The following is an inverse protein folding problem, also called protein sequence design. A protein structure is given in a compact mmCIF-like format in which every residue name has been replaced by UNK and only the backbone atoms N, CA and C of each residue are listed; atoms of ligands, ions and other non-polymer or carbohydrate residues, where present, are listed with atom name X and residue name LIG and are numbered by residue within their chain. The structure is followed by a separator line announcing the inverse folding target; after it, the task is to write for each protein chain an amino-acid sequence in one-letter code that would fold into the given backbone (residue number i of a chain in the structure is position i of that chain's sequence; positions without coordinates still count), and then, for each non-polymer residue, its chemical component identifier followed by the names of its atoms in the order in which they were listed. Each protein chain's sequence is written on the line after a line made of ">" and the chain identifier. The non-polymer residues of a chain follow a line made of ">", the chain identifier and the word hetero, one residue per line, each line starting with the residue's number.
data_IF_971882391877
#
_entry.id   IF_971882391877
#
_cell.length_a   1.000
_cell.length_b   1.000
_cell.length_c   1.000
_cell.angle_alpha   90.00
_cell.angle_beta   90.00
_cell.angle_gamma   90.00
#
_symmetry.space_group_name_H-M   'P 1'
#
loop_
_entity.id
_entity.type
_entity.pdbx_description
1 polymer ?
#
# COMPACT_ATOMS: atom_id res chain seq x y z
N UNK A 1 -2.88 53.67 60.20
CA UNK A 1 -3.39 52.78 60.29
C UNK A 1 -4.83 52.14 60.72
N UNK A 2 -4.68 52.57 59.60
CA UNK A 2 -4.84 51.08 58.71
C UNK A 2 -6.58 50.22 58.60
N UNK A 3 -6.99 49.52 57.68
CA UNK A 3 -6.89 49.33 56.73
C UNK A 3 -8.27 48.92 55.30
N UNK A 4 -8.49 49.65 54.39
CA UNK A 4 -9.22 49.42 53.39
C UNK A 4 -9.10 47.72 53.05
N UNK A 5 -10.62 47.19 52.97
CA UNK A 5 -10.61 46.07 52.28
C UNK A 5 -11.20 46.68 50.70
N UNK A 6 -10.49 46.87 49.84
CA UNK A 6 -10.87 47.08 48.04
C UNK A 6 -11.41 45.52 47.78
N UNK A 7 -12.41 45.16 47.68
CA UNK A 7 -13.01 44.20 46.47
C UNK A 7 -12.84 45.24 45.62
N UNK A 8 -11.75 44.68 44.36
CA UNK A 8 -11.76 45.10 43.07
C UNK A 8 -12.68 44.53 42.07
N UNK A 9 -13.62 45.06 42.03
CA UNK A 9 -14.75 44.50 40.95
C UNK A 9 -14.01 44.65 39.00
N UNK A 10 -13.53 43.65 38.78
CA UNK A 10 -13.14 43.26 37.48
C UNK A 10 -13.90 44.21 36.01
N UNK A 11 -15.85 44.49 36.77
CA UNK A 11 -16.29 44.98 35.78
C UNK A 11 -16.00 46.40 35.64
N UNK A 12 -15.06 47.00 36.00
CA UNK A 12 -14.25 48.33 35.20
C UNK A 12 -12.77 47.84 34.50
N UNK A 13 -13.06 46.60 33.96
CA UNK A 13 -12.16 46.28 32.59
C UNK A 13 -12.70 46.39 31.13
N UNK A 14 -14.13 46.47 31.82
CA UNK A 14 -15.03 46.70 29.99
C UNK A 14 -16.09 47.73 29.73
N UNK A 15 -14.98 48.62 29.98
CA UNK A 15 -15.18 50.26 29.66
C UNK A 15 -14.58 50.59 28.45
N UNK A 16 -15.73 49.94 27.50
CA UNK A 16 -15.42 50.58 25.45
C UNK A 16 -16.01 51.45 25.63
N UNK A 17 -14.87 52.79 25.21
CA UNK A 17 -15.24 53.50 24.19
C UNK A 17 -15.67 53.43 22.98
N UNK A 18 -16.25 54.33 22.68
CA UNK A 18 -17.21 54.16 21.18
C UNK A 18 -15.84 53.65 20.09
N UNK A 19 -14.64 54.25 20.28
CA UNK A 19 -13.31 53.80 19.28
C UNK A 19 -13.00 52.28 19.17
N UNK A 20 -13.25 51.46 20.99
CA UNK A 20 -13.10 50.21 20.87
C UNK A 20 -13.78 49.35 20.48
N UNK A 21 -14.93 49.59 20.34
CA UNK A 21 -16.03 48.77 19.39
C UNK A 21 -15.73 48.61 18.36
N UNK A 22 -15.48 49.35 17.29
CA UNK A 22 -14.97 49.73 16.05
C UNK A 22 -13.62 48.82 15.96
N UNK A 23 -12.57 48.99 16.79
CA UNK A 23 -11.56 48.30 16.75
C UNK A 23 -12.09 46.68 17.53
N UNK A 24 -13.11 46.45 18.36
CA UNK A 24 -13.33 44.99 18.38
C UNK A 24 -13.77 44.51 17.61
N UNK A 25 -14.35 44.94 16.45
CA UNK A 25 -15.81 44.61 15.49
C UNK A 25 -14.82 44.47 13.67
N UNK A 26 -13.23 45.39 14.13
CA UNK A 26 -12.71 44.60 13.36
C UNK A 26 -11.63 44.15 13.71
N UNK A 27 -11.12 43.82 14.52
CA UNK A 27 -10.59 42.61 15.11
C UNK A 27 -11.49 41.44 14.90
N UNK A 28 -12.30 41.05 15.17
CA UNK A 28 -13.74 40.04 14.84
C UNK A 28 -13.32 40.19 13.64
N UNK A 29 -13.68 40.78 12.56
CA UNK A 29 -13.31 40.73 11.58
C UNK A 29 -12.62 39.80 11.09
N UNK A 30 -11.23 40.60 11.20
CA UNK A 30 -9.78 40.41 11.23
C UNK A 30 -9.26 39.00 11.69
N UNK A 31 -10.13 38.28 12.51
CA UNK A 31 -10.14 36.78 13.41
C UNK A 31 -11.24 35.78 12.91
N UNK A 32 -12.06 36.42 11.90
CA UNK A 32 -13.37 35.90 11.34
C UNK A 32 -12.49 35.71 10.44
N UNK A 33 -11.48 36.33 9.07
CA UNK A 33 -10.94 36.32 8.19
C UNK A 33 -9.85 35.18 8.32
N UNK A 34 -9.04 34.68 9.88
CA UNK A 34 -7.72 34.39 9.71
C UNK A 34 -8.01 33.02 10.67
N UNK A 35 -9.47 32.99 10.60
CA UNK A 35 -9.54 31.66 11.34
C UNK A 35 -9.36 30.55 10.59
N UNK A 36 -7.85 29.78 11.15
CA UNK A 36 -7.27 28.93 10.08
C UNK A 36 -8.14 27.57 10.25
N UNK A 37 -9.32 27.23 9.43
CA UNK A 37 -9.94 25.78 9.56
C UNK A 37 -8.93 24.70 9.67
N UNK A 38 -9.63 23.85 11.09
CA UNK A 38 -8.88 22.97 11.34
C UNK A 38 -9.07 21.91 9.90
N UNK A 39 -8.32 20.85 10.32
CA UNK A 39 -8.20 19.65 9.32
C UNK A 39 -7.85 18.47 9.90
N UNK A 40 -8.55 17.17 9.54
CA UNK A 40 -8.60 15.81 9.83
C UNK A 40 -8.35 15.45 9.13
N UNK A 41 -7.64 14.19 8.87
CA UNK A 41 -6.73 13.41 7.69
C UNK A 41 -7.36 12.15 8.26
N UNK A 42 -7.86 11.15 7.28
CA UNK A 42 -7.76 9.31 7.54
C UNK A 42 -7.15 8.91 6.57
N UNK A 43 -6.35 7.80 6.47
CA UNK A 43 -6.59 7.15 5.37
C UNK A 43 -6.88 5.60 5.78
N UNK A 44 -7.29 5.47 4.43
CA UNK A 44 -8.44 3.87 4.87
C UNK A 44 -7.93 2.98 3.94
N UNK A 45 -6.92 2.09 4.46
CA UNK A 45 -6.13 0.78 4.07
C UNK A 45 -6.54 -0.52 4.20
N UNK A 46 -7.41 -0.68 2.56
CA UNK A 46 -8.38 -2.01 2.57
C UNK A 46 -8.33 -1.69 1.46
N UNK A 47 -8.18 -3.39 0.84
CA UNK A 47 -8.60 -4.29 -0.90
C UNK A 47 -9.80 -4.15 -1.55
N UNK A 48 -10.11 -2.63 -1.88
CA UNK A 48 -11.45 -2.70 -2.61
C UNK A 48 -11.32 -2.79 -4.35
N UNK A 49 -12.47 -2.69 -5.18
CA UNK A 49 -12.75 -2.27 -6.20
C UNK A 49 -13.97 -1.37 -6.18
N UNK A 50 -13.33 -0.17 -7.03
CA UNK A 50 -14.14 0.94 -7.06
C UNK A 50 -14.74 0.80 -8.57
N UNK A 51 -16.17 0.59 -8.58
CA UNK A 51 -17.36 0.91 -9.54
C UNK A 51 -17.74 2.20 -9.94
N UNK A 52 -17.86 2.74 -10.86
CA UNK A 52 -18.31 4.45 -11.24
C UNK A 52 -19.74 4.19 -10.28
N UNK A 53 -20.86 3.57 -10.42
CA UNK A 53 -21.74 3.39 -9.23
C UNK A 53 -21.50 4.02 -7.26
N UNK A 54 -20.25 3.26 -7.56
CA UNK A 54 -19.62 3.67 -5.65
C UNK A 54 -19.37 4.86 -5.49
N UNK A 55 -18.66 6.02 -6.77
CA UNK A 55 -18.63 7.18 -6.94
C UNK A 55 -19.91 8.22 -6.96
N UNK A 56 -20.64 7.42 -7.62
CA UNK A 56 -22.27 8.68 -7.59
C UNK A 56 -23.04 7.80 -6.17
N UNK A 57 -22.65 6.82 -5.48
CA UNK A 57 -23.27 6.62 -4.28
C UNK A 57 -22.36 7.30 -3.05
N UNK A 58 -21.14 7.21 -3.16
CA UNK A 58 -20.56 8.62 -2.01
C UNK A 58 -20.77 9.74 -2.47
N UNK A 59 -21.23 10.46 -3.79
CA UNK A 59 -21.55 11.84 -3.85
C UNK A 59 -23.08 11.77 -2.92
N UNK A 60 -23.84 10.93 -3.43
CA UNK A 60 -25.08 11.30 -2.98
C UNK A 60 -25.52 11.17 -1.42
N UNK A 61 -24.47 10.46 -0.67
CA UNK A 61 -24.21 10.19 0.78
C UNK A 61 -24.02 11.68 1.39
N UNK A 62 -22.62 12.26 0.94
CA UNK A 62 -22.19 13.31 1.12
C UNK A 62 -23.16 14.43 0.83
N UNK A 63 -24.09 14.65 -0.23
CA UNK A 63 -25.16 16.05 -0.46
C UNK A 63 -26.14 15.25 0.47
N UNK A 64 -26.64 14.40 0.78
CA UNK A 64 -27.86 13.98 1.75
C UNK A 64 -27.29 14.68 2.95
N UNK A 65 -25.64 14.34 3.48
CA UNK A 65 -25.79 14.79 4.77
C UNK A 65 -25.33 16.71 4.86
N UNK A 66 -25.30 17.35 3.11
CA UNK A 66 -24.68 18.42 3.77
C UNK A 66 -26.49 19.06 3.71
N UNK A 67 -27.22 18.68 2.77
CA UNK A 67 -28.48 19.38 2.73
C UNK A 67 -29.14 19.38 3.58
N UNK A 68 -28.76 18.77 5.25
CA UNK A 68 -29.62 19.15 6.25
C UNK A 68 -28.82 20.25 7.41
N UNK A 69 -27.93 20.87 6.79
CA UNK A 69 -27.37 22.47 6.89
C UNK A 69 -28.12 23.37 5.56
N UNK A 70 -28.63 24.60 6.30
CA UNK A 70 -28.71 25.51 5.36
C UNK A 70 -27.37 25.73 4.61
N UNK A 71 -27.37 26.10 3.39
CA UNK A 71 -25.56 26.22 2.72
C UNK A 71 -26.05 27.41 1.88
N UNK A 72 -24.75 28.64 2.04
CA UNK A 72 -24.80 29.24 0.83
C UNK A 72 -24.00 29.23 -0.07
N UNK A 73 -24.07 28.42 -1.14
CA UNK A 73 -23.03 27.77 -2.01
C UNK A 73 -22.24 26.20 -1.54
N UNK A 74 -22.37 25.70 -2.51
CA UNK A 74 -22.50 23.85 -2.90
C UNK A 74 -21.41 23.90 -4.00
N UNK A 75 -20.03 23.49 -4.23
CA UNK A 75 -19.59 23.37 -5.11
C UNK A 75 -18.57 21.65 -5.55
N UNK A 76 -19.01 21.01 -6.45
CA UNK A 76 -18.08 19.41 -6.60
C UNK A 76 -16.84 19.51 -7.52
N UNK A 77 -16.09 19.18 -7.02
CA UNK A 77 -14.68 19.22 -8.39
C UNK A 77 -14.19 17.94 -8.29
N UNK A 78 -14.12 17.17 -9.43
CA UNK A 78 -14.00 15.85 -9.46
C UNK A 78 -12.46 16.27 -10.86
N UNK A 79 -11.14 15.38 -10.29
CA UNK A 79 -10.17 15.73 -10.71
C UNK A 79 -9.49 14.03 -11.30
N UNK A 80 -9.30 14.07 -12.57
CA UNK A 80 -9.05 12.29 -12.50
C UNK A 80 -7.57 12.84 -13.73
N UNK A 81 -6.76 11.14 -12.91
CA UNK A 81 -5.66 11.49 -13.82
C UNK A 81 -5.67 9.92 -14.43
N UNK A 82 -4.86 10.03 -15.68
CA UNK A 82 -5.03 8.89 -16.33
C UNK A 82 -3.23 8.33 -16.51
N UNK A 83 -3.16 7.14 -16.99
CA UNK A 83 -1.26 6.38 -16.79
C UNK A 83 -1.06 7.05 -18.14
N UNK A 84 -1.58 7.91 -19.20
CA UNK A 84 -0.94 8.25 -20.42
C UNK A 84 -0.51 9.97 -19.29
N UNK A 85 -0.60 10.44 -18.87
CA UNK A 85 -0.59 11.57 -18.16
C UNK A 85 -1.45 12.61 -18.27
N UNK A 86 -2.76 12.63 -19.28
CA UNK A 86 -3.63 13.25 -19.27
C UNK A 86 -4.72 13.64 -18.03
N UNK A 87 -4.87 14.36 -17.52
CA UNK A 87 -5.64 14.88 -16.46
C UNK A 87 -7.25 15.42 -16.99
N UNK A 88 -7.84 15.25 -16.80
CA UNK A 88 -9.25 15.94 -16.63
C UNK A 88 -9.94 16.63 -15.25
N UNK A 89 -10.55 17.68 -15.54
CA UNK A 89 -11.12 18.20 -14.25
C UNK A 89 -12.31 18.30 -14.67
N UNK A 90 -13.67 18.65 -13.91
CA UNK A 90 -14.69 18.35 -13.90
C UNK A 90 -14.86 19.72 -12.76
N UNK A 91 -15.64 21.29 -13.40
CA UNK A 91 -15.90 22.06 -12.18
C UNK A 91 -17.48 21.97 -11.87
N UNK A 92 -18.25 20.62 -12.15
CA UNK A 92 -19.52 20.43 -11.74
C UNK A 92 -19.77 19.05 -12.02
N UNK A 93 -20.68 18.77 -10.89
CA UNK A 93 -21.20 16.90 -10.67
C UNK A 93 -21.34 16.58 -11.81
N UNK A 94 -22.46 17.40 -12.80
CA UNK A 94 -23.59 17.51 -13.84
C UNK A 94 -22.54 17.04 -14.82
N UNK A 95 -21.28 17.89 -15.15
CA UNK A 95 -20.13 17.30 -16.37
C UNK A 95 -19.74 16.11 -16.19
N UNK A 96 -19.11 15.98 -14.84
CA UNK A 96 -18.93 14.57 -14.49
C UNK A 96 -19.48 13.27 -14.72
N UNK A 97 -21.26 13.58 -14.52
CA UNK A 97 -22.10 12.26 -14.70
C UNK A 97 -22.30 12.34 -16.17
N UNK A 98 -22.48 13.57 -17.12
CA UNK A 98 -22.71 13.45 -18.72
C UNK A 98 -21.42 13.02 -19.60
N UNK A 99 -20.02 12.62 -18.77
CA UNK A 99 -19.26 12.07 -19.29
C UNK A 99 -19.08 10.56 -19.79
N UNK A 100 -19.00 10.10 -21.06
CA UNK A 100 -18.71 9.11 -21.64
C UNK A 100 -17.45 7.96 -21.59
N UNK A 101 -17.49 7.09 -20.51
CA UNK A 101 -16.27 6.12 -20.27
C UNK A 101 -15.69 5.62 -21.29
N UNK A 102 -16.84 4.68 -22.28
CA UNK A 102 -16.61 4.00 -22.60
C UNK A 102 -15.53 3.92 -23.83
N UNK A 103 -14.99 5.34 -23.99
CA UNK A 103 -14.42 5.83 -25.33
C UNK A 103 -12.60 5.92 -25.03
N UNK A 104 -12.59 5.97 -23.03
CA UNK A 104 -11.22 6.70 -22.55
C UNK A 104 -10.43 5.17 -22.76
N UNK A 105 -8.99 5.82 -23.85
CA UNK A 105 -8.45 4.57 -24.04
C UNK A 105 -7.43 3.98 -22.88
N UNK A 106 -7.70 4.71 -21.88
CA UNK A 106 -6.50 4.78 -20.97
C UNK A 106 -7.03 4.27 -19.57
N UNK A 107 -6.07 3.72 -18.39
CA UNK A 107 -6.30 3.38 -17.47
C UNK A 107 -6.46 4.31 -16.06
N UNK A 108 -7.28 4.67 -15.63
CA UNK A 108 -7.33 5.70 -14.13
C UNK A 108 -5.99 5.11 -13.09
N UNK A 109 -5.31 6.30 -12.78
CA UNK A 109 -4.57 6.38 -11.76
C UNK A 109 -4.81 7.13 -10.47
N UNK A 110 -5.76 8.25 -10.28
CA UNK A 110 -6.08 9.11 -9.79
C UNK A 110 -7.53 9.57 -9.63
N UNK A 111 -8.25 9.68 -8.87
CA UNK A 111 -9.44 10.44 -8.33
C UNK A 111 -9.56 11.16 -7.19
N UNK A 112 -9.58 12.46 -7.50
CA UNK A 112 -9.86 12.99 -6.47
C UNK A 112 -11.02 13.90 -6.64
N UNK A 113 -11.75 13.69 -5.88
CA UNK A 113 -13.13 14.69 -5.24
C UNK A 113 -13.42 15.61 -4.58
N UNK A 114 -13.73 16.65 -4.43
CA UNK A 114 -13.61 17.89 -3.42
C UNK A 114 -15.01 18.40 -3.80
N UNK A 115 -15.34 18.44 -2.71
CA UNK A 115 -16.84 19.20 -1.99
C UNK A 115 -16.85 20.19 -1.07
N UNK A 116 -16.54 21.57 -1.72
CA UNK A 116 -16.56 22.58 -1.20
C UNK A 116 -18.07 23.45 -1.03
N UNK A 117 -18.28 23.35 0.25
CA UNK A 117 -19.57 24.12 0.79
C UNK A 117 -19.64 25.12 2.27
N UNK A 118 -20.49 26.17 2.22
CA UNK A 118 -20.71 27.43 3.19
C UNK A 118 -22.09 26.60 3.79
N UNK A 119 -21.49 26.37 5.41
CA UNK A 119 -22.88 25.70 6.16
C UNK A 119 -22.83 26.94 7.03
N UNK A 120 -24.44 27.01 7.38
CA UNK A 120 -25.17 27.85 8.19
C UNK A 120 -25.19 26.81 9.72
N UNK A 121 -24.81 26.98 10.70
CA UNK A 121 -24.81 26.01 12.22
C UNK A 121 -25.64 26.79 12.99
N UNK A 122 -26.41 25.99 13.65
CA UNK A 122 -27.14 26.45 14.50
C UNK A 122 -26.70 27.44 15.83
N UNK A 123 -27.35 28.50 15.68
CA UNK A 123 -26.55 30.07 17.11
C UNK A 123 -25.47 30.54 15.88
N UNK A 124 -25.67 30.35 14.64
CA UNK A 124 -24.39 31.24 14.18
C UNK A 124 -25.11 31.71 12.42
N UNK A 125 -25.10 32.62 12.71
CA UNK A 125 -25.82 33.45 11.32
C UNK A 125 -24.91 34.01 9.81
N UNK A 126 -23.50 33.42 10.45
CA UNK A 126 -22.26 33.80 9.49
C UNK A 126 -22.73 32.17 8.78
N UNK A 127 -22.49 31.96 7.36
CA UNK A 127 -21.83 30.85 6.86
C UNK A 127 -20.26 30.77 7.09
N UNK A 128 -20.27 29.55 7.26
CA UNK A 128 -18.94 28.90 7.77
C UNK A 128 -18.67 27.76 6.31
N UNK A 129 -17.32 27.97 5.78
CA UNK A 129 -16.45 27.52 4.51
C UNK A 129 -16.35 25.75 5.07
N UNK A 130 -16.78 25.08 4.57
CA UNK A 130 -16.35 23.35 4.97
C UNK A 130 -15.70 22.85 3.82
N UNK A 131 -15.08 21.88 3.58
CA UNK A 131 -14.53 21.09 2.33
C UNK A 131 -13.79 19.32 2.86
N UNK A 132 -14.64 19.00 2.16
CA UNK A 132 -14.45 17.34 2.15
C UNK A 132 -13.44 16.96 0.89
N UNK A 133 -11.91 16.20 0.62
CA UNK A 133 -11.45 15.92 -0.43
C UNK A 133 -10.93 14.41 -0.14
N UNK A 134 -11.78 13.83 -1.07
CA UNK A 134 -11.35 12.08 -1.29
C UNK A 134 -10.97 11.84 -2.49
N UNK A 135 -9.61 11.46 -2.12
CA UNK A 135 -8.57 11.03 -2.99
C UNK A 135 -8.50 9.66 -3.30
N UNK A 136 -9.14 8.89 -4.78
CA UNK A 136 -8.78 7.69 -4.72
C UNK A 136 -7.69 6.99 -5.47
N UNK A 137 -6.52 6.35 -5.07
CA UNK A 137 -5.06 6.23 -6.14
C UNK A 137 -4.78 4.45 -5.84
N UNK A 138 -4.72 4.44 -7.03
CA UNK A 138 -3.68 2.87 -7.57
C UNK A 138 -2.44 2.58 -6.40
N UNK A 139 -2.43 3.53 -5.75
CA UNK A 139 -0.76 3.71 -4.18
C UNK A 139 -0.79 5.22 -4.16
N UNK A 140 -0.01 5.22 -3.26
CA UNK A 140 0.55 6.44 -2.90
C UNK A 140 1.86 6.95 -3.59
N UNK A 141 2.56 8.06 -4.13
CA UNK A 141 4.04 8.62 -3.86
C UNK A 141 4.57 8.63 -2.95
N UNK A 142 6.22 8.32 -2.64
CA UNK A 142 6.43 8.39 -1.82
C UNK A 142 6.25 9.52 -0.75
N UNK A 143 6.43 10.74 -1.94
CA UNK A 143 6.65 12.44 -1.31
C UNK A 143 5.07 12.55 -0.43
N UNK A 144 3.72 11.66 -0.83
CA UNK A 144 2.52 11.68 -0.18
C UNK A 144 2.42 11.02 1.02
N UNK A 145 3.30 10.05 0.94
CA UNK A 145 3.11 8.97 2.21
C UNK A 145 4.43 9.79 3.26
N UNK A 146 4.76 10.47 2.85
CA UNK A 146 6.10 11.57 3.60
C UNK A 146 5.16 12.70 4.27
N UNK A 147 3.92 13.18 3.05
CA UNK A 147 3.46 14.53 4.07
C UNK A 147 2.31 14.08 5.10
N UNK A 148 1.91 12.69 5.10
CA UNK A 148 1.19 12.07 6.23
C UNK A 148 2.27 12.13 7.24
N UNK A 149 2.71 11.31 7.38
CA UNK A 149 3.48 10.95 8.50
C UNK A 149 4.33 12.41 8.97
N UNK A 150 4.57 13.66 8.32
CA UNK A 150 5.10 14.62 8.78
C UNK A 150 3.79 15.60 9.19
N UNK A 151 2.73 15.47 8.65
CA UNK A 151 1.04 15.58 9.46
C UNK A 151 0.74 15.42 10.98
N UNK A 152 1.60 13.89 11.54
CA UNK A 152 1.25 14.26 12.65
C UNK A 152 0.27 12.50 13.01
N UNK A 153 -0.60 12.17 12.13
CA UNK A 153 -1.22 10.62 12.92
C UNK A 153 -0.42 9.51 12.55
N UNK A 154 0.22 9.45 14.39
CA UNK A 154 1.27 8.67 14.38
C UNK A 154 0.97 7.53 14.59
N UNK A 155 -0.61 7.26 15.09
CA UNK A 155 -1.19 6.38 15.20
C UNK A 155 -1.59 5.33 14.08
N UNK A 156 -1.01 5.09 12.77
CA UNK A 156 -1.50 4.80 11.69
C UNK A 156 -0.36 4.27 11.01
N UNK A 157 0.91 4.30 11.29
CA UNK A 157 2.33 4.30 10.94
C UNK A 157 2.80 2.66 10.99
N UNK A 158 1.64 1.66 11.56
CA UNK A 158 2.18 0.13 11.36
C UNK A 158 1.45 -0.36 10.11
N UNK A 159 0.30 0.82 9.77
CA UNK A 159 -0.67 0.25 8.30
C UNK A 159 -0.13 0.98 7.19
N UNK A 160 1.25 2.01 7.20
CA UNK A 160 1.86 2.60 6.17
C UNK A 160 2.88 1.03 5.85
N UNK A 161 3.07 0.07 6.14
CA UNK A 161 4.15 -1.02 5.46
C UNK A 161 3.46 -1.83 4.46
N UNK A 162 2.22 -1.43 3.97
CA UNK A 162 1.42 -2.24 2.94
C UNK A 162 1.46 -0.63 1.63
N UNK A 163 1.87 -0.62 1.17
CA UNK A 163 2.01 0.24 -0.02
C UNK A 163 1.20 0.52 -0.72
N UNK A 164 -0.11 0.29 -0.24
CA UNK A 164 -1.64 0.20 -0.95
C UNK A 164 -2.11 1.00 -0.12
N UNK A 165 -2.56 2.50 -0.15
CA UNK A 165 -3.57 3.16 0.46
C UNK A 165 -4.60 4.35 -0.19
N UNK A 166 -5.57 3.14 -1.07
CA UNK A 166 -6.15 3.63 -2.03
C UNK A 166 -6.86 4.76 -1.73
N UNK A 167 -7.29 4.77 -0.30
CA UNK A 167 -8.19 5.99 -0.23
C UNK A 167 -7.87 6.94 1.12
N UNK A 168 -7.68 8.31 0.71
CA UNK A 168 -7.31 9.27 1.48
C UNK A 168 -8.80 10.14 1.45
N UNK A 169 -9.06 9.88 3.06
CA UNK A 169 -9.61 11.60 3.23
C UNK A 169 -9.27 12.35 4.27
N UNK A 170 -9.75 13.56 3.70
CA UNK A 170 -9.18 15.21 4.23
C UNK A 170 -10.32 15.82 4.58
N UNK A 171 -10.91 16.17 5.91
CA UNK A 171 -11.87 17.55 5.95
C UNK A 171 -11.08 18.72 6.79
N UNK A 172 -11.28 20.01 5.33
CA UNK A 172 -11.15 21.09 6.44
C UNK A 172 -12.47 21.52 6.81
N UNK A 173 -12.75 22.09 8.30
CA UNK A 173 -13.99 22.07 8.85
C UNK A 173 -13.71 23.28 9.78
N UNK A 174 -14.70 24.29 10.15
CA UNK A 174 -15.17 25.05 11.57
C UNK A 174 -15.68 24.32 12.52
N UNK A 175 -16.42 23.26 12.29
CA UNK A 175 -17.13 22.48 13.15
C UNK A 175 -16.94 21.21 13.17
N UNK A 176 -15.79 20.77 14.46
CA UNK A 176 -15.36 19.46 14.61
C UNK A 176 -16.04 18.53 13.81
N UNK A 177 -17.57 18.19 15.09
CA UNK A 177 -18.53 17.27 14.86
C UNK A 177 -18.66 17.22 13.79
N UNK A 178 -19.46 18.04 12.85
CA UNK A 178 -19.90 17.93 11.30
C UNK A 178 -18.34 17.25 10.82
N UNK A 179 -17.24 17.59 10.75
CA UNK A 179 -15.67 17.20 10.77
C UNK A 179 -15.73 15.42 10.67
N UNK A 180 -16.00 15.29 11.77
CA UNK A 180 -16.09 13.83 12.30
C UNK A 180 -17.22 12.74 11.26
N UNK A 181 -18.30 13.23 11.35
CA UNK A 181 -18.99 12.87 10.97
C UNK A 181 -19.07 12.28 8.80
N UNK A 182 -18.38 13.67 8.62
CA UNK A 182 -17.98 13.18 6.97
C UNK A 182 -17.38 12.21 7.00
N UNK A 183 -15.81 12.24 7.53
CA UNK A 183 -15.17 11.33 8.01
C UNK A 183 -15.40 9.40 8.18
N UNK A 184 -16.42 9.87 9.18
CA UNK A 184 -17.26 8.55 9.24
C UNK A 184 -17.51 8.17 8.28
N UNK A 185 -18.55 8.77 7.39
CA UNK A 185 -19.01 8.59 6.05
C UNK A 185 -18.42 8.25 5.19
N UNK A 186 -17.25 8.56 4.80
CA UNK A 186 -16.70 8.15 4.05
C UNK A 186 -16.36 6.89 4.64
N UNK A 187 -15.29 6.34 5.76
CA UNK A 187 -14.94 5.20 6.75
C UNK A 187 -16.12 4.49 5.96
N UNK A 188 -17.87 4.52 6.73
CA UNK A 188 -18.20 3.84 6.17
C UNK A 188 -18.54 3.39 4.70
N UNK A 189 -18.69 4.04 3.66
CA UNK A 189 -18.64 4.21 2.68
C UNK A 189 -17.80 2.80 1.86
N UNK A 190 -16.39 3.39 1.95
CA UNK A 190 -15.39 2.31 2.20
C UNK A 190 -15.04 0.91 2.46
N UNK A 191 -16.06 0.80 3.65
CA UNK A 191 -15.78 -0.68 4.11
C UNK A 191 -17.35 -1.50 3.36
N UNK A 192 -18.61 -0.77 2.92
CA UNK A 192 -19.25 -1.25 2.19
C UNK A 192 -18.87 -1.81 0.23
N UNK A 193 -17.48 -0.66 -0.07
CA UNK A 193 -16.95 -1.41 -1.24
C UNK A 193 -16.66 -2.56 -1.37
N UNK A 194 -16.90 -2.88 -2.88
CA UNK A 194 -16.85 -4.70 -3.21
C UNK A 194 -15.43 -4.88 -2.59
N UNK A 195 -15.30 -5.73 -1.97
CA UNK A 195 -13.87 -6.06 -1.49
C UNK A 195 -13.11 -6.79 -3.43
N UNK A 196 -12.16 -6.56 -3.56
CA UNK A 196 -11.54 -6.75 -4.74
C UNK A 196 -11.33 -8.40 -4.28
N UNK A 197 -12.07 -9.60 -5.04
CA UNK A 197 -11.74 -10.31 -5.19
C UNK A 197 -10.22 -11.31 -4.41
N UNK A 198 -9.29 -10.58 -4.72
CA UNK A 198 -8.04 -10.69 -4.57
C UNK A 198 -7.95 -11.13 -2.89
N UNK A 199 -8.74 -12.08 -2.28
CA UNK A 199 -8.14 -12.72 -1.02
C UNK A 199 -6.78 -13.50 -1.05
N UNK A 200 -5.49 -12.32 -0.41
CA UNK A 200 -4.60 -12.65 -0.40
C UNK A 200 -4.72 -14.00 0.01
N UNK A 201 -3.90 -14.79 -0.55
CA UNK A 201 -3.49 -16.28 0.71
C UNK A 201 -2.02 -15.52 1.33
N UNK A 202 -2.49 -16.07 2.56
CA UNK A 202 -2.03 -15.36 3.92
C UNK A 202 -0.46 -15.68 3.30
N UNK A 203 -0.12 -17.27 3.69
CA UNK A 203 1.21 -17.66 3.01
C UNK A 203 2.57 -16.84 1.86
N UNK A 204 1.72 -16.73 0.71
CA UNK A 204 2.05 -15.41 -0.72
C UNK A 204 2.32 -14.46 0.05
N UNK A 205 1.76 -13.75 0.98
CA UNK A 205 1.59 -12.26 1.45
C UNK A 205 2.83 -12.70 2.67
N UNK A 206 3.00 -13.04 3.58
CA UNK A 206 4.40 -14.09 4.29
C UNK A 206 5.22 -13.94 3.78
N UNK A 207 5.12 -14.41 2.33
CA UNK A 207 6.55 -14.64 1.58
C UNK A 207 7.13 -13.56 1.14
N UNK A 208 6.04 -12.62 0.51
CA UNK A 208 6.79 -11.60 -0.32
C UNK A 208 7.18 -10.85 0.93
N UNK A 209 6.83 -10.54 2.44
CA UNK A 209 7.15 -9.57 2.93
C UNK A 209 8.58 -9.91 3.34
N UNK A 210 8.47 -11.47 3.50
CA UNK A 210 10.18 -12.22 3.95
C UNK A 210 10.80 -12.63 2.48
N UNK A 211 10.67 -11.45 1.02
CA UNK A 211 10.85 -11.95 0.27
C UNK A 211 12.55 -12.81 0.01
N UNK A 212 13.59 -11.46 0.45
CA UNK A 212 14.67 -11.71 0.41
C UNK A 212 15.60 -12.91 1.27
N UNK A 213 14.73 -13.45 2.43
CA UNK A 213 14.75 -13.97 3.44
C UNK A 213 14.65 -15.31 3.16
N UNK A 214 13.31 -15.49 2.43
CA UNK A 214 13.27 -16.33 1.37
C UNK A 214 13.94 -16.87 0.29
N UNK A 215 14.30 -16.51 -0.24
CA UNK A 215 15.00 -16.30 -1.20
C UNK A 215 16.43 -16.60 -0.83
N UNK A 216 17.16 -16.40 -0.21
CA UNK A 216 18.38 -17.18 0.85
C UNK A 216 18.33 -18.15 1.54
N UNK A 217 17.17 -18.78 1.51
CA UNK A 217 17.07 -19.59 2.66
C UNK A 217 16.87 -20.78 1.38
N UNK A 218 15.76 -20.81 0.31
CA UNK A 218 16.26 -21.36 -0.50
C UNK A 218 17.52 -21.40 -1.24
N UNK A 219 18.12 -20.90 -1.33
CA UNK A 219 19.64 -20.69 -1.66
C UNK A 219 20.55 -21.62 -0.72
N UNK A 220 20.71 -21.33 0.25
CA UNK A 220 20.93 -21.78 1.54
C UNK A 220 20.68 -23.59 1.24
N UNK A 221 19.34 -23.90 1.69
CA UNK A 221 19.05 -25.12 1.58
C UNK A 221 19.09 -25.89 0.92
N UNK A 222 19.46 -25.66 -0.90
CA UNK A 222 20.00 -26.37 -1.96
C UNK A 222 21.28 -26.34 -1.49
N UNK A 223 22.15 -25.68 -1.25
CA UNK A 223 23.61 -25.58 -1.08
C UNK A 223 24.01 -26.51 0.35
N UNK A 224 23.37 -26.92 1.27
CA UNK A 224 23.64 -27.58 2.33
C UNK A 224 23.15 -28.73 1.94
N UNK A 225 22.40 -29.40 1.37
CA UNK A 225 21.69 -30.50 1.30
C UNK A 225 23.13 -31.23 0.16
N UNK A 226 23.42 -30.81 -1.10
CA UNK A 226 24.73 -30.65 -1.41
C UNK A 226 26.09 -31.20 -1.36
N UNK A 227 26.18 -30.34 -0.06
CA UNK A 227 27.33 -30.79 0.25
C UNK A 227 27.01 -32.00 1.77
N UNK A 228 25.99 -31.99 1.90
CA UNK A 228 25.51 -33.21 2.54
C UNK A 228 25.35 -34.41 2.04
N UNK A 229 24.84 -34.78 0.63
CA UNK A 229 25.42 -35.47 -0.06
C UNK A 229 26.21 -35.92 -0.83
N UNK A 230 27.27 -35.07 -0.87
CA UNK A 230 28.80 -35.32 -1.93
C UNK A 230 29.55 -35.77 -0.49
N UNK A 231 29.25 -35.31 0.74
CA UNK A 231 30.25 -35.95 2.19
C UNK A 231 29.68 -37.18 2.08
N UNK A 232 28.23 -37.64 1.92
CA UNK A 232 27.80 -38.70 2.47
C UNK A 232 28.89 -39.94 1.00
N UNK A 233 28.50 -39.36 0.15
CA UNK A 233 29.31 -40.38 -1.32
C UNK A 233 30.64 -40.84 -1.33
N UNK A 234 31.74 -39.41 -0.63
CA UNK A 234 32.85 -39.57 -0.27
C UNK A 234 32.93 -40.83 0.70
N UNK A 235 32.07 -40.94 1.72
CA UNK A 235 32.61 -41.91 3.01
C UNK A 235 31.90 -43.21 2.28
N UNK A 236 31.26 -42.91 1.33
CA UNK A 236 30.53 -44.33 1.07
C UNK A 236 31.89 -44.75 -0.01
N UNK A 237 32.47 -43.89 -0.86
CA UNK A 237 33.42 -44.54 -1.89
C UNK A 237 34.68 -44.91 -0.85
N UNK A 238 35.49 -43.62 0.38
CA UNK A 238 36.15 -44.62 0.83
C UNK A 238 36.13 -45.84 1.12
N UNK A 239 35.13 -46.03 1.84
CA UNK A 239 34.65 -47.26 2.92
C UNK A 239 34.63 -48.26 1.79
N UNK A 240 34.10 -48.26 0.81
CA UNK A 240 34.57 -49.02 -0.43
C UNK A 240 35.84 -49.78 -1.05
N UNK A 241 36.93 -48.83 -0.89
CA UNK A 241 37.96 -48.77 -1.68
C UNK A 241 38.75 -49.64 -0.58
N UNK A 242 38.39 -49.11 1.37
CA UNK A 242 38.74 -49.90 2.03
C UNK A 242 39.03 -51.62 2.33
N UNK A 243 37.75 -52.40 1.63
CA UNK A 243 36.96 -53.31 1.41
C UNK A 243 38.06 -53.96 0.57
N UNK A 244 37.83 -53.42 -0.53
CA UNK A 244 38.32 -54.32 -1.75
C UNK A 244 39.94 -54.04 -2.03
N UNK A 245 40.45 -53.46 -2.11
CA UNK A 245 42.58 -53.11 -2.18
C UNK A 245 43.10 -52.96 -0.82
N UNK A 246 43.79 -53.85 -0.40
CA UNK A 246 44.33 -53.95 0.23
C UNK A 246 46.17 -54.07 -0.36
N UNK A 247 46.04 -54.14 -1.97
CA UNK A 247 46.93 -54.00 -2.55
C UNK A 247 47.46 -53.23 -3.56
N UNK A 248 46.48 -52.14 -3.71
CA UNK A 248 46.83 -51.00 -4.62
C UNK A 248 48.17 -49.78 -4.08
N UNK A 249 48.92 -49.76 -5.16
CA UNK A 249 49.97 -48.63 -4.75
C UNK A 249 49.46 -46.96 -4.50
N UNK A 250 49.87 -46.54 -3.52
CA UNK A 250 49.12 -45.44 -2.63
C UNK A 250 49.47 -44.42 -3.91
N UNK A 251 49.67 -44.42 -4.68
CA UNK A 251 49.70 -43.36 -6.15
C UNK A 251 48.45 -43.71 -7.09
N UNK A 252 47.72 -44.82 -6.76
CA UNK A 252 46.12 -44.90 -8.07
C UNK A 252 45.58 -44.01 -6.28
N UNK A 253 45.47 -44.51 -5.24
CA UNK A 253 45.14 -44.31 -4.70
C UNK A 253 44.60 -42.77 -4.28
N UNK A 254 46.21 -41.94 -4.07
CA UNK A 254 45.75 -40.48 -4.12
C UNK A 254 45.06 -39.89 -5.52
N UNK A 255 45.57 -40.13 -6.58
CA UNK A 255 44.94 -40.52 -8.08
C UNK A 255 43.19 -40.19 -7.99
N UNK A 256 42.32 -41.56 -7.52
CA UNK A 256 40.97 -41.22 -7.49
C UNK A 256 40.25 -40.19 -6.23
N UNK A 257 41.36 -40.16 -5.29
CA UNK A 257 40.90 -39.30 -4.23
C UNK A 257 40.96 -37.37 -4.87
N UNK A 258 41.88 -37.36 -5.31
CA UNK A 258 42.21 -35.92 -6.48
C UNK A 258 40.89 -36.20 -7.56
N UNK A 259 40.83 -36.80 -8.19
CA UNK A 259 39.60 -37.02 -8.88
C UNK A 259 38.10 -36.46 -8.54
N UNK A 260 38.11 -37.19 -7.35
CA UNK A 260 36.69 -37.46 -6.42
C UNK A 260 36.88 -35.65 -6.15
N UNK A 261 37.60 -35.55 -5.72
CA UNK A 261 37.51 -33.74 -5.20
C UNK A 261 37.11 -32.99 -6.02
N UNK A 262 38.03 -33.14 -7.57
CA UNK A 262 37.78 -32.46 -8.61
C UNK A 262 36.07 -32.28 -9.18
N UNK A 263 35.78 -33.89 -8.85
CA UNK A 263 34.11 -33.82 -9.29
C UNK A 263 32.89 -32.96 -8.62
N UNK A 264 33.57 -33.02 -7.24
CA UNK A 264 32.96 -32.49 -5.76
C UNK A 264 32.98 -30.64 -6.05
N UNK A 265 34.05 -30.38 -6.51
CA UNK A 265 34.10 -29.17 -6.82
C UNK A 265 33.29 -28.67 -7.94
N UNK A 266 33.43 -29.25 -8.62
CA UNK A 266 32.73 -28.89 -9.85
C UNK A 266 30.94 -29.18 -9.77
N UNK A 267 30.82 -29.97 -9.04
CA UNK A 267 29.50 -30.23 -8.90
C UNK A 267 28.88 -29.12 -7.57
N UNK A 268 29.65 -28.48 -6.94
CA UNK A 268 29.31 -27.39 -5.98
C UNK A 268 29.28 -26.32 -6.95
N UNK A 269 30.20 -25.63 -7.62
CA UNK A 269 30.10 -24.73 -8.45
C UNK A 269 29.18 -24.64 -9.35
N UNK A 270 28.42 -25.71 -10.00
CA UNK A 270 27.46 -25.68 -10.63
C UNK A 270 25.93 -25.26 -9.99
N UNK A 271 25.94 -26.29 -8.72
CA UNK A 271 25.07 -26.05 -7.90
C UNK A 271 24.70 -24.32 -7.25
N UNK A 272 25.92 -24.15 -6.94
CA UNK A 272 26.00 -22.91 -6.52
C UNK A 272 25.25 -21.61 -7.65
N UNK A 273 25.58 -21.71 -8.93
CA UNK A 273 24.87 -21.27 -10.14
C UNK A 273 23.19 -21.09 -10.06
N UNK A 274 23.11 -22.71 -10.27
CA UNK A 274 21.40 -23.16 -10.40
C UNK A 274 20.46 -22.53 -8.96
N UNK A 275 21.21 -22.81 -8.24
CA UNK A 275 20.82 -22.32 -6.99
C UNK A 275 20.33 -21.09 -6.76
N UNK A 276 21.42 -19.99 -7.36
CA UNK A 276 21.25 -18.93 -7.55
C UNK A 276 20.14 -17.98 -8.78
N UNK A 277 19.77 -18.74 -9.85
CA UNK A 277 19.37 -19.00 -10.62
C UNK A 277 17.74 -18.92 -10.21
N UNK A 278 17.49 -20.17 -9.24
CA UNK A 278 15.81 -20.18 -9.04
C UNK A 278 15.83 -18.65 -7.87
N UNK A 279 16.77 -18.67 -7.15
CA UNK A 279 16.42 -18.14 -5.62
C UNK A 279 15.69 -16.42 -6.29
N UNK A 280 16.93 -16.15 -7.62
CA UNK A 280 16.47 -15.09 -8.26
C UNK A 280 15.00 -14.72 -9.05
N UNK A 281 14.47 -16.27 -9.66
CA UNK A 281 13.18 -16.82 -10.26
C UNK A 281 11.89 -16.33 -9.01
N UNK A 282 12.55 -17.08 -7.92
CA UNK A 282 11.41 -16.70 -7.48
C UNK A 282 11.04 -15.40 -6.11
N UNK A 283 12.19 -15.08 -6.07
CA UNK A 283 12.34 -13.43 -6.12
C UNK A 283 11.76 -12.23 -6.48
N UNK A 284 11.77 -12.68 -7.74
CA UNK A 284 11.16 -11.77 -9.11
C UNK A 284 9.58 -12.01 -9.30
N UNK A 285 9.31 -13.19 -9.29
CA UNK A 285 7.69 -14.25 -8.60
C UNK A 285 7.11 -13.43 -7.85
N UNK A 286 7.93 -13.56 -6.18
CA UNK A 286 7.18 -12.98 -5.36
C UNK A 286 7.62 -11.29 -5.16
N UNK A 287 8.03 -10.44 -6.47
CA UNK A 287 8.19 -9.31 -6.22
C UNK A 287 6.77 -8.87 -7.33
N UNK A 288 6.73 -9.65 -8.12
CA UNK A 288 5.33 -9.22 -9.39
C UNK A 288 4.09 -9.60 -8.18
N UNK A 289 4.13 -10.20 -7.19
CA UNK A 289 2.73 -10.58 -6.44
C UNK A 289 2.02 -9.89 -6.11
N UNK A 290 1.15 -9.14 -6.20
CA UNK A 290 0.36 -7.97 -5.16
C UNK A 290 0.32 -6.62 -6.12
N UNK A 291 0.69 -6.16 -7.55
CA UNK A 291 -0.08 -5.32 -7.96
C UNK A 291 -1.41 -5.24 -8.09
N UNK A 292 -2.04 -4.06 -6.97
CA UNK A 292 -3.60 -4.08 -7.56
C UNK A 292 -4.17 -2.48 -7.95
N UNK A 293 -5.20 -3.31 -9.10
CA UNK A 293 -5.79 -1.81 -9.73
C UNK A 293 -7.18 -1.60 -9.34
N UNK A 294 -7.73 -0.52 -8.42
CA UNK A 294 -8.85 -0.56 -7.42
C UNK A 294 -9.77 0.15 -8.47
N UNK A 295 -9.53 0.78 -9.58
CA UNK A 295 -10.73 1.15 -10.62
C UNK A 295 -10.89 0.03 -11.26
N UNK A 296 -12.47 0.15 -11.73
CA UNK A 296 -12.57 -0.65 -12.50
C UNK A 296 -14.46 0.48 -13.19
N UNK A 297 -13.55 1.58 -13.96
CA UNK A 297 -15.00 2.73 -14.39
C UNK A 297 -13.94 2.26 -16.08
N UNK A 298 -13.23 2.58 -16.71
CA UNK A 298 -12.87 2.23 -18.02
C UNK A 298 -12.53 1.02 -18.58
N UNK A 299 -12.71 0.56 -19.68
CA UNK A 299 -12.78 -0.65 -20.84
C UNK A 299 -11.64 -1.02 -20.49
N UNK A 300 -10.12 0.01 -20.32
CA UNK A 300 -8.98 -0.44 -20.00
C UNK A 300 -8.57 -0.62 -18.42
N UNK A 301 -9.50 -0.21 -17.51
CA UNK A 301 -9.45 -0.46 -16.03
C UNK A 301 -9.61 -2.17 -16.20
N UNK A 302 -10.87 -2.49 -16.39
CA UNK A 302 -10.81 -3.86 -16.54
C UNK A 302 -10.13 -4.93 -17.13
N UNK A 303 -9.52 -4.98 -18.66
CA UNK A 303 -8.28 -5.30 -19.12
C UNK A 303 -7.22 -5.64 -18.04
N UNK A 304 -7.26 -4.27 -17.61
CA UNK A 304 -6.18 -4.38 -16.93
C UNK A 304 -6.03 -5.19 -15.28
N UNK A 305 -6.98 -5.16 -14.41
CA UNK A 305 -7.29 -5.98 -13.30
C UNK A 305 -7.32 -7.50 -13.99
N UNK A 306 -7.90 -7.77 -15.46
CA UNK A 306 -8.23 -8.80 -15.96
C UNK A 306 -6.56 -9.46 -15.95
N UNK A 307 -5.62 -8.80 -16.66
CA UNK A 307 -4.17 -9.45 -17.18
C UNK A 307 -3.26 -9.36 -15.49
N UNK A 308 -3.52 -8.32 -14.98
CA UNK A 308 -3.20 -8.58 -13.02
C UNK A 308 -3.67 -9.84 -12.51
N UNK A 309 -4.67 -10.19 -12.80
CA UNK A 309 -5.26 -11.08 -12.33
C UNK A 309 -4.84 -13.06 -12.84
N UNK A 310 -4.44 -12.55 -14.24
CA UNK A 310 -3.85 -13.79 -15.21
C UNK A 310 -1.95 -13.84 -14.40
N UNK A 311 -1.50 -12.41 -14.57
CA UNK A 311 -0.42 -12.78 -14.08
C UNK A 311 0.09 -13.28 -12.78
N UNK A 312 -0.96 -12.80 -11.95
CA UNK A 312 -1.09 -13.43 -10.17
C UNK A 312 -1.13 -14.30 -9.80
N UNK A 313 -1.71 -15.26 -10.99
CA UNK A 313 -2.16 -16.96 -11.21
C UNK A 313 -1.10 -17.82 -11.55
N UNK A 314 -0.54 -16.99 -12.55
CA UNK A 314 0.92 -17.27 -13.36
C UNK A 314 1.72 -17.27 -12.48
N UNK A 315 1.73 -15.97 -11.50
CA UNK A 315 3.35 -15.71 -10.50
C UNK A 315 3.17 -17.23 -9.32
N UNK A 316 1.93 -17.46 -9.02
CA UNK A 316 1.34 -18.86 -8.12
C UNK A 316 1.92 -20.00 -8.36
N UNK A 317 1.62 -20.10 -9.47
CA UNK A 317 2.33 -21.74 -10.31
C UNK A 317 3.20 -21.54 -10.31
N UNK A 318 3.92 -20.49 -10.69
CA UNK A 318 5.80 -20.50 -11.09
C UNK A 318 6.43 -20.82 -9.91
N UNK A 319 5.90 -20.13 -8.74
CA UNK A 319 6.28 -20.16 -7.84
C UNK A 319 6.35 -22.17 -6.70
N UNK A 320 5.05 -22.77 -7.33
CA UNK A 320 5.12 -23.63 -6.42
C UNK A 320 5.91 -24.73 -7.48
N UNK A 321 6.04 -24.74 -9.22
CA UNK A 321 6.89 -25.31 -9.81
C UNK A 321 8.49 -25.08 -9.73
N UNK A 322 8.64 -24.12 -9.39
CA UNK A 322 10.14 -23.50 -8.98
C UNK A 322 10.15 -24.37 -7.77
N UNK A 323 9.35 -23.91 -6.54
CA UNK A 323 9.30 -25.68 -5.26
C UNK A 323 9.70 -26.88 -5.88
N UNK A 324 8.97 -27.22 -6.85
CA UNK A 324 9.12 -28.64 -7.10
C UNK A 324 10.23 -28.93 -7.44
N UNK A 325 10.45 -28.20 -8.58
CA UNK A 325 12.10 -28.04 -9.48
C UNK A 325 13.06 -28.05 -8.25
N UNK A 326 13.01 -27.09 -7.32
CA UNK A 326 14.14 -27.18 -5.79
C UNK A 326 13.98 -28.81 -5.77
N UNK A 327 12.90 -29.32 -5.17
CA UNK A 327 13.11 -30.39 -5.09
C UNK A 327 13.66 -31.60 -5.73
N UNK A 328 13.09 -31.66 -7.03
CA UNK A 328 13.89 -32.75 -8.26
C UNK A 328 15.14 -32.46 -8.42
N UNK A 329 16.15 -31.16 -8.48
CA UNK A 329 17.00 -30.70 -8.61
C UNK A 329 17.79 -31.29 -7.51
N UNK A 330 17.57 -31.22 -6.15
CA UNK A 330 18.38 -31.94 -5.49
C UNK A 330 18.16 -33.53 -5.58
N UNK A 331 17.32 -34.35 -6.05
CA UNK A 331 16.94 -35.58 -6.00
C UNK A 331 17.94 -35.94 -7.42
N UNK A 332 17.74 -35.00 -8.08
CA UNK A 332 18.87 -35.28 -9.44
C UNK A 332 20.36 -35.51 -8.97
N UNK A 333 20.85 -34.50 -7.81
CA UNK A 333 22.28 -34.21 -7.77
C UNK A 333 22.53 -35.32 -6.92
N UNK A 334 21.79 -36.12 -5.76
CA UNK A 334 22.13 -36.83 -5.61
C UNK A 334 21.83 -38.01 -5.60
N UNK A 335 21.52 -38.57 -6.93
CA UNK A 335 21.27 -39.44 -7.81
C UNK A 335 22.94 -39.82 -8.99
N UNK A 336 23.02 -38.54 -9.18
CA UNK A 336 24.09 -38.29 -9.68
C UNK A 336 25.56 -38.50 -9.01
N UNK A 337 25.65 -37.99 -8.02
CA UNK A 337 26.48 -38.45 -7.10
C UNK A 337 27.22 -39.95 -6.89
N UNK A 338 25.43 -40.26 -6.68
CA UNK A 338 25.75 -42.09 -6.62
C UNK A 338 26.10 -42.72 -8.12
N UNK A 339 25.67 -42.06 -9.39
CA UNK A 339 26.08 -43.05 -10.30
C UNK A 339 27.60 -42.65 -10.64
N UNK A 340 28.43 -41.44 -9.86
CA UNK A 340 29.44 -40.87 -10.64
C UNK A 340 30.48 -41.52 -9.43
N UNK A 341 30.10 -41.89 -8.43
CA UNK A 341 30.84 -42.57 -7.23
C UNK A 341 30.45 -43.98 -6.75
#
# INVERSE_FOLDING_TARGET
>A
MDSNSQHSDDSSLLVTDKYTHDLTSVKSHFYNNNYTPDNIKKVFNKNFTVDLDDIKQLNALVVEKCKIHKSEGFLIDVNLRFSNRKQLHFGSWLDFERYTWDDEPSTLINITLSWNFNAVFEGISTPQPQKLIVKLSNGMRPEEMLNIIFSGDINEVSELENNYFPVVAQVIFTNRTFGNELIDLVGKWTDNLRNSSFKNNSLVFKLKKNKRKVAKLIEYSLIIFIFWGSLQTLVMYLSQQNYNNFQNTASVLISNIAYAIGIMAFTWIMSFKFSNFIARSIFKSLEEYGDVHIFNITKKDQDRQGKLKKERKYAIIKLILMGILTVITNIFFMFLEKILF
#
